data_IF_827449038457
#
_entry.id   IF_827449038457
#
_cell.length_a   1.000
_cell.length_b   1.000
_cell.length_c   1.000
_cell.angle_alpha   90.00
_cell.angle_beta   90.00
_cell.angle_gamma   90.00
#
_symmetry.space_group_name_H-M   'P 1'
#
loop_
_entity.id
_entity.type
_entity.pdbx_description
1 polymer ?
#
# COMPACT_ATOMS: atom_id res chain seq x y z
N UNK A 1 27.72 17.24 -15.47
CA UNK A 1 26.49 15.58 -15.90
C UNK A 1 25.87 15.08 -14.62
N UNK A 2 26.07 15.54 -13.37
CA UNK A 2 25.25 15.11 -12.27
C UNK A 2 24.38 15.26 -12.26
N UNK A 3 23.71 16.98 -12.26
CA UNK A 3 22.68 17.83 -12.21
C UNK A 3 21.17 16.76 -12.96
N UNK A 4 21.61 16.62 -14.29
CA UNK A 4 20.57 15.67 -15.06
C UNK A 4 20.16 14.27 -14.68
N UNK A 5 21.00 13.64 -14.33
CA UNK A 5 20.62 12.09 -13.35
C UNK A 5 19.81 12.32 -12.14
N UNK A 6 19.91 13.33 -11.09
CA UNK A 6 19.35 13.91 -10.25
C UNK A 6 17.92 13.92 -10.41
N UNK A 7 17.78 14.87 -11.36
CA UNK A 7 16.38 15.29 -11.81
C UNK A 7 15.76 13.92 -12.45
N UNK A 8 16.09 13.15 -13.22
CA UNK A 8 16.53 12.22 -13.80
C UNK A 8 15.59 11.13 -12.49
N UNK A 9 15.84 10.91 -11.68
CA UNK A 9 15.85 9.76 -10.70
C UNK A 9 14.90 10.45 -9.75
N UNK A 10 14.57 11.75 -9.45
CA UNK A 10 13.36 12.30 -9.01
C UNK A 10 12.34 12.31 -10.00
N UNK A 11 12.24 12.63 -11.10
CA UNK A 11 11.02 12.34 -11.88
C UNK A 11 10.46 11.05 -11.81
N UNK A 12 11.42 9.81 -11.93
CA UNK A 12 11.05 8.13 -12.29
C UNK A 12 10.77 7.83 -10.66
N UNK A 13 11.02 8.27 -9.62
CA UNK A 13 10.49 8.29 -8.86
C UNK A 13 9.13 8.61 -8.34
N UNK A 14 8.57 9.97 -8.42
CA UNK A 14 7.51 10.72 -8.49
C UNK A 14 6.44 10.16 -9.71
N UNK A 15 6.72 9.66 -10.81
CA UNK A 15 5.93 9.28 -11.95
C UNK A 15 5.59 7.54 -11.46
N UNK A 16 6.85 6.72 -11.19
CA UNK A 16 6.31 5.66 -10.16
C UNK A 16 5.65 5.65 -8.78
N UNK A 17 5.70 6.78 -7.84
CA UNK A 17 4.52 7.09 -7.15
C UNK A 17 2.84 7.07 -7.37
N UNK A 18 3.14 8.08 -8.39
CA UNK A 18 1.63 8.31 -8.75
C UNK A 18 1.23 7.21 -9.41
N UNK A 19 1.33 6.66 -10.18
CA UNK A 19 1.11 5.36 -10.73
C UNK A 19 0.92 4.60 -9.88
N UNK A 20 1.88 4.45 -8.45
CA UNK A 20 1.25 3.43 -7.51
C UNK A 20 -0.12 4.13 -6.66
N UNK A 21 -0.07 5.02 -6.63
CA UNK A 21 -1.53 5.75 -6.04
C UNK A 21 -2.80 5.48 -6.94
N UNK A 22 -2.74 5.71 -8.31
CA UNK A 22 -3.92 5.95 -9.05
C UNK A 22 -3.90 4.21 -9.22
N UNK A 23 -3.23 3.07 -9.49
CA UNK A 23 -3.79 1.71 -9.22
C UNK A 23 -3.93 1.72 -7.93
N UNK A 24 -3.71 2.25 -6.58
CA UNK A 24 -4.27 1.91 -5.58
C UNK A 24 -5.56 1.64 -5.45
N UNK A 25 -5.73 3.26 -5.62
CA UNK A 25 -7.41 3.92 -6.03
C UNK A 25 -8.37 2.96 -6.55
N UNK A 26 -7.40 2.17 -8.13
CA UNK A 26 -8.52 1.85 -8.65
C UNK A 26 -8.61 0.18 -8.37
N UNK A 27 -7.70 -0.18 -7.79
CA UNK A 27 -8.02 -1.88 -6.72
C UNK A 27 -8.90 -1.37 -5.55
N UNK A 28 -8.86 -0.77 -4.80
CA UNK A 28 -9.29 -1.10 -3.84
C UNK A 28 -11.22 -1.41 -3.71
N UNK A 29 -12.03 -0.97 -4.27
CA UNK A 29 -13.23 -1.01 -4.67
C UNK A 29 -13.35 -2.57 -4.66
N UNK A 30 -12.82 -3.02 -5.74
CA UNK A 30 -12.49 -4.57 -5.94
C UNK A 30 -12.81 -5.08 -4.76
N UNK A 31 -11.18 -5.21 -3.97
CA UNK A 31 -11.00 -5.69 -2.88
C UNK A 31 -11.32 -5.64 -1.64
N UNK A 32 -12.30 -4.71 -1.32
CA UNK A 32 -13.40 -4.33 0.01
C UNK A 32 -14.53 -5.48 -0.64
N UNK A 33 -15.10 -5.23 -1.67
CA UNK A 33 -16.36 -5.93 -2.47
C UNK A 33 -15.65 -7.78 -1.58
N UNK A 34 -15.05 -8.13 -2.35
CA UNK A 34 -14.17 -9.13 -2.46
C UNK A 34 -14.52 -9.86 -1.04
N UNK A 35 -13.45 -9.08 0.07
CA UNK A 35 -13.74 -9.40 1.60
C UNK A 35 -14.57 -9.88 2.09
N UNK A 36 -15.67 -8.74 1.94
CA UNK A 36 -16.96 -8.89 2.33
C UNK A 36 -17.61 -9.69 2.15
N UNK A 37 -17.31 -10.41 1.12
CA UNK A 37 -18.31 -11.05 0.15
C UNK A 37 -17.82 -12.64 0.61
N UNK A 38 -16.37 -12.74 1.11
CA UNK A 38 -15.75 -13.81 1.19
C UNK A 38 -16.22 -14.59 2.47
N UNK A 39 -16.37 -13.12 3.51
CA UNK A 39 -16.78 -13.91 4.84
C UNK A 39 -18.60 -13.88 5.16
N UNK A 40 -19.53 -12.99 4.33
CA UNK A 40 -20.60 -13.27 3.55
C UNK A 40 -20.48 -14.98 3.72
N UNK A 41 -20.09 -15.21 2.96
CA UNK A 41 -20.37 -16.85 2.53
C UNK A 41 -19.80 -17.55 3.45
N UNK A 42 -18.62 -17.29 4.16
CA UNK A 42 -18.06 -18.04 5.42
C UNK A 42 -18.80 -18.10 6.52
N UNK A 43 -19.63 -17.17 7.00
CA UNK A 43 -20.26 -16.95 7.72
C UNK A 43 -22.15 -17.41 7.57
N UNK A 44 -22.27 -17.09 6.63
CA UNK A 44 -23.83 -17.80 6.27
C UNK A 44 -23.91 -18.30 4.96
N UNK A 45 -23.23 -18.64 4.36
CA UNK A 45 -23.25 -20.09 3.14
C UNK A 45 -24.07 -18.65 2.31
N UNK A 46 -23.75 -17.73 2.03
CA UNK A 46 -25.16 -16.97 1.59
C UNK A 46 -24.13 -15.82 1.21
N UNK A 47 -24.07 -14.54 0.06
CA UNK A 47 -24.12 -13.34 -0.02
C UNK A 47 -25.73 -12.38 0.53
N UNK A 48 -25.59 -10.91 0.14
CA UNK A 48 -26.33 -10.41 0.16
C UNK A 48 -26.41 -9.45 -0.44
N UNK A 49 -27.22 -8.97 -1.56
CA UNK A 49 -26.93 -7.69 -2.46
C UNK A 49 -26.88 -6.31 -1.61
N UNK A 50 -27.71 -6.40 -0.81
CA UNK A 50 -27.56 -5.01 -0.27
C UNK A 50 -26.28 -4.70 0.46
N UNK A 51 -25.75 -5.66 1.30
CA UNK A 51 -24.63 -5.45 1.93
C UNK A 51 -23.29 -5.73 1.00
N UNK A 52 -23.81 -6.02 -0.02
CA UNK A 52 -22.15 -6.09 -1.61
C UNK A 52 -21.89 -4.59 -1.98
N UNK A 53 -23.61 -4.27 -2.31
CA UNK A 53 -24.13 -2.76 -2.59
C UNK A 53 -23.02 -1.52 -1.43
N UNK A 54 -23.81 -1.85 -0.17
CA UNK A 54 -22.79 -1.20 1.19
C UNK A 54 -20.89 -1.24 0.65
N UNK A 55 -20.53 -2.71 0.51
CA UNK A 55 -18.88 -3.28 -0.02
C UNK A 55 -18.67 -2.34 -0.94
N UNK A 56 -19.27 -2.17 -1.84
CA UNK A 56 -18.91 -1.20 -2.93
C UNK A 56 -18.77 0.39 -3.05
N UNK A 57 -19.52 0.72 -2.37
CA UNK A 57 -19.54 2.39 -1.83
C UNK A 57 -18.25 2.50 -1.03
N UNK A 58 -18.18 1.82 0.47
CA UNK A 58 -17.12 1.55 1.19
C UNK A 58 -15.81 1.84 0.78
N UNK A 59 -15.82 0.90 -0.44
CA UNK A 59 -14.71 0.63 -1.35
C UNK A 59 -14.20 1.43 -2.21
N UNK A 60 -15.04 2.26 -2.84
CA UNK A 60 -15.12 3.56 -3.49
C UNK A 60 -14.49 4.60 -2.58
N UNK A 61 -15.10 4.97 -1.50
CA UNK A 61 -14.80 5.83 -0.33
C UNK A 61 -12.74 5.46 -0.10
N UNK A 62 -12.75 4.05 0.27
CA UNK A 62 -11.72 3.24 0.79
C UNK A 62 -10.48 3.81 -0.53
N UNK A 63 -10.66 3.60 -1.74
CA UNK A 63 -10.06 3.73 -3.30
C UNK A 63 -9.10 5.32 -3.05
N UNK A 64 -10.58 6.01 -3.04
CA UNK A 64 -10.02 7.69 -3.04
C UNK A 64 -9.23 8.39 -1.60
N UNK A 65 -9.55 7.82 -0.55
CA UNK A 65 -9.01 8.28 0.68
C UNK A 65 -7.72 7.55 0.91
N UNK A 66 -7.67 6.06 0.53
CA UNK A 66 -6.03 5.75 0.61
C UNK A 66 -5.37 6.55 -0.33
N UNK A 67 -6.08 6.58 -2.08
CA UNK A 67 -4.83 7.24 -2.81
C UNK A 67 -4.21 8.40 -2.72
N UNK A 68 -5.66 9.32 -2.18
CA UNK A 68 -5.07 10.75 -1.68
C UNK A 68 -3.87 10.84 -0.97
N UNK A 69 -4.13 9.67 0.52
CA UNK A 69 -3.12 9.46 1.15
C UNK A 69 -1.59 9.05 0.78
N UNK A 70 -1.89 8.16 -0.28
CA UNK A 70 -0.22 7.48 -1.04
C UNK A 70 0.13 8.95 -1.55
N UNK A 71 -0.59 9.35 -2.53
CA UNK A 71 -0.10 10.78 -3.30
C UNK A 71 0.65 11.70 -2.45
N UNK A 72 -0.17 12.04 -1.19
CA UNK A 72 0.41 13.01 -0.27
C UNK A 72 2.04 12.68 -0.06
N UNK A 73 2.03 11.37 0.49
CA UNK A 73 3.16 10.51 0.76
C UNK A 73 4.58 10.49 -0.09
N UNK A 74 4.02 10.39 -1.78
CA UNK A 74 4.98 10.30 -2.75
C UNK A 74 5.32 11.75 -3.10
N UNK A 75 4.24 12.84 -2.83
CA UNK A 75 4.94 13.86 -2.85
C UNK A 75 5.84 14.70 -1.41
N UNK A 76 5.80 13.80 -0.56
CA UNK A 76 6.57 14.14 0.37
C UNK A 76 8.27 13.88 0.13
N UNK A 77 8.73 14.88 0.76
CA UNK A 77 10.05 14.60 0.88
C UNK A 77 10.59 12.92 1.03
N UNK A 78 11.52 12.31 0.48
CA UNK A 78 11.98 11.07 0.44
C UNK A 78 12.70 10.64 1.97
N UNK A 79 13.27 11.71 2.86
CA UNK A 79 13.81 11.47 4.11
C UNK A 79 12.94 11.68 4.89
N UNK A 80 11.73 12.30 4.98
CA UNK A 80 10.27 12.30 5.72
C UNK A 80 9.29 11.31 6.05
N UNK A 81 9.48 10.12 4.57
CA UNK A 81 8.95 9.34 4.85
C UNK A 81 9.05 8.33 5.63
N UNK A 82 8.19 8.20 6.61
CA UNK A 82 7.98 7.38 7.71
C UNK A 82 7.50 6.24 7.91
N UNK A 83 6.43 5.95 6.66
CA UNK A 83 5.90 5.32 6.31
C UNK A 83 5.80 4.49 4.59
N UNK A 84 5.55 3.56 4.91
CA UNK A 84 5.71 2.88 3.08
C UNK A 84 3.80 2.86 2.43
N UNK A 85 3.28 2.98 1.14
CA UNK A 85 2.08 2.81 0.63
C UNK A 85 1.11 1.51 1.14
N UNK A 86 2.15 0.12 1.25
CA UNK A 86 1.63 -0.55 1.32
C UNK A 86 0.85 -1.15 3.27
N UNK A 87 1.96 0.07 3.87
CA UNK A 87 1.39 0.76 5.46
C UNK A 87 0.20 1.30 5.31
N UNK A 88 0.23 2.23 4.52
CA UNK A 88 -1.26 2.80 4.61
C UNK A 88 -2.78 1.84 3.80
N UNK A 89 -1.87 1.35 3.14
CA UNK A 89 -3.29 0.43 2.44
C UNK A 89 -3.36 -0.57 3.44
N UNK A 90 -2.87 -1.17 4.07
CA UNK A 90 -3.40 -1.81 5.35
C UNK A 90 -4.22 -1.33 6.57
N UNK A 91 -4.51 -0.04 6.49
CA UNK A 91 -5.09 0.10 7.01
C UNK A 91 -7.02 0.61 6.85
N UNK A 92 -6.63 -0.12 5.36
CA UNK A 92 -7.89 0.51 4.63
C UNK A 92 -8.54 -1.13 5.14
N UNK A 93 -8.36 -1.88 5.69
CA UNK A 93 -9.24 -2.91 6.20
C UNK A 93 -10.20 -2.67 7.25
N UNK A 94 -10.36 -1.54 7.70
CA UNK A 94 -11.42 -0.80 8.26
C UNK A 94 -13.06 -0.77 7.47
N UNK A 95 -12.48 -0.34 6.65
CA UNK A 95 -13.63 -0.07 5.02
C UNK A 95 -14.77 -1.35 5.07
N UNK A 96 -13.93 -3.06 4.87
CA UNK A 96 -14.99 -4.46 4.67
C UNK A 96 -15.25 -4.34 5.96
N UNK A 97 -14.28 -3.99 7.07
CA UNK A 97 -15.12 -4.41 8.63
C UNK A 97 -16.11 -3.74 8.94
N UNK A 98 -15.97 -2.33 9.20
CA UNK A 98 -17.54 -1.96 9.20
C UNK A 98 -18.85 -2.10 8.20
N UNK A 99 -18.91 -2.37 7.41
CA UNK A 99 -20.12 -3.10 6.91
C UNK A 99 -19.54 -4.88 6.96
N UNK A 100 -19.07 -5.28 7.04
CA UNK A 100 -19.75 -6.41 8.37
C UNK A 100 -19.61 -6.19 9.94
N UNK A 101 -19.20 -5.48 10.43
CA UNK A 101 -20.36 -5.12 11.23
C UNK A 101 -21.30 -4.63 11.34
N UNK A 102 -21.59 -3.80 10.41
CA UNK A 102 -23.06 -3.45 10.22
C UNK A 102 -24.07 -4.18 10.11
N UNK A 103 -23.22 -5.42 9.21
CA UNK A 103 -24.04 -6.78 9.11
C UNK A 103 -24.15 -7.75 9.89
N UNK A 104 -23.29 -7.50 10.91
CA UNK A 104 -23.71 -8.38 12.16
C UNK A 104 -22.77 -9.34 12.22
N UNK A 105 -21.97 -9.58 11.31
CA UNK A 105 -21.03 -10.58 11.44
C UNK A 105 -19.88 -10.89 12.16
N UNK A 106 -19.68 -11.68 13.65
CA UNK A 106 -19.03 -12.12 13.94
C UNK A 106 -17.41 -12.02 13.81
N UNK A 107 -16.49 -11.23 14.80
CA UNK A 107 -14.78 -11.11 14.15
C UNK A 107 -14.77 -12.28 13.90
N UNK A 108 -13.18 -12.68 13.66
CA UNK A 108 -12.76 -13.98 13.42
C UNK A 108 -11.69 -13.72 14.50
N UNK A 109 -11.62 -14.97 15.58
CA UNK A 109 -10.57 -15.05 16.16
C UNK A 109 -8.88 -15.00 15.67
N UNK A 110 -8.37 -14.61 16.44
CA UNK A 110 -6.85 -14.22 15.26
C UNK A 110 -5.77 -14.44 16.86
N UNK A 111 -4.91 -15.31 16.49
CA UNK A 111 -4.08 -15.60 17.19
C UNK A 111 -3.01 -14.07 17.70
N UNK A 112 -2.65 -14.19 18.66
CA UNK A 112 -2.04 -13.45 19.33
C UNK A 112 -1.24 -12.09 18.41
N UNK A 113 -0.17 -13.29 17.73
CA UNK A 113 0.72 -12.64 16.81
C UNK A 113 0.34 -11.39 15.90
N UNK A 114 -0.71 -11.91 15.26
CA UNK A 114 -1.70 -11.01 14.85
C UNK A 114 -2.73 -9.84 14.95
N UNK A 115 -3.01 -10.43 16.11
CA UNK A 115 -3.40 -8.95 17.23
C UNK A 115 -2.48 -8.09 17.24
N UNK A 116 -1.45 -8.36 17.87
CA UNK A 116 -0.33 -7.24 17.81
C UNK A 116 -0.06 -6.86 17.10
N UNK A 117 0.00 -7.73 15.63
CA UNK A 117 0.89 -6.74 14.88
C UNK A 117 -0.22 -6.26 13.39
N UNK A 118 -1.57 -6.24 13.60
CA UNK A 118 -2.39 -5.56 13.47
C UNK A 118 -3.81 -5.33 14.18
N UNK A 119 -3.87 -4.68 15.33
CA UNK A 119 -4.71 -4.37 16.53
C UNK A 119 -5.94 -4.26 16.05
N UNK A 120 -6.27 -3.27 14.66
CA UNK A 120 -7.56 -2.80 14.01
C UNK A 120 -7.50 -3.85 13.15
N UNK A 121 -7.33 -4.76 12.67
CA UNK A 121 -7.78 -5.92 11.94
C UNK A 121 -8.84 -6.77 12.45
N UNK A 122 -9.95 -6.44 12.78
CA UNK A 122 -10.89 -7.22 13.33
C UNK A 122 -10.66 -8.44 12.43
N UNK A 123 -11.31 -8.71 11.45
CA UNK A 123 -11.47 -10.16 10.66
C UNK A 123 -10.00 -10.61 9.81
N UNK A 124 -9.10 -10.07 10.08
CA UNK A 124 -7.93 -10.88 9.80
C UNK A 124 -8.06 -10.63 8.13
N UNK A 125 -8.13 -9.66 7.67
CA UNK A 125 -7.92 -9.43 5.99
C UNK A 125 -6.86 -7.92 5.94
N UNK A 126 -5.69 -8.02 6.78
CA UNK A 126 -4.59 -7.21 6.27
C UNK A 126 -3.90 -7.86 5.18
N UNK A 127 -3.50 -7.03 4.26
CA UNK A 127 -2.74 -7.87 3.33
C UNK A 127 -1.70 -8.14 3.47
N UNK A 128 -1.15 -8.99 3.33
CA UNK A 128 0.11 -9.23 3.31
C UNK A 128 1.37 -8.43 2.26
N UNK A 129 0.57 -8.88 0.72
CA UNK A 129 1.17 -8.68 -0.20
C UNK A 129 0.28 -7.63 -0.95
N UNK A 130 0.79 -6.87 -1.75
CA UNK A 130 0.23 -6.00 -3.37
C UNK A 130 -0.87 -7.25 -3.70
N UNK A 131 -0.72 -8.29 -3.86
CA UNK A 131 -1.07 -9.37 -4.75
C UNK A 131 -2.43 -10.16 -4.33
N UNK A 132 -2.42 -9.31 -2.22
CA UNK A 132 -3.97 -10.08 -1.41
C UNK A 132 -4.68 -9.21 -2.13
N UNK A 133 -4.11 -7.69 -2.56
CA UNK A 133 -4.95 -6.93 -2.91
C UNK A 133 -5.73 -6.90 -4.60
N UNK A 134 -4.42 -6.42 -5.17
CA UNK A 134 -5.03 -7.25 -6.43
C UNK A 134 -4.01 -7.68 -7.38
N UNK A 135 -3.54 -8.51 -8.30
CA UNK A 135 -2.30 -8.93 -8.46
C UNK A 135 -1.49 -7.95 -9.34
N UNK A 136 -2.52 -6.98 -10.01
CA UNK A 136 -1.82 -6.19 -10.92
C UNK A 136 -0.98 -4.93 -10.24
N UNK A 137 -0.87 -5.00 -8.91
CA UNK A 137 -0.36 -3.83 -7.86
C UNK A 137 1.28 -4.32 -8.04
N UNK A 138 1.80 -5.72 -8.21
CA UNK A 138 2.49 -6.39 -7.89
C UNK A 138 3.80 -5.67 -8.55
N UNK A 139 3.60 -5.62 -9.99
CA UNK A 139 4.80 -4.56 -10.38
C UNK A 139 4.84 -3.13 -10.19
N UNK A 140 3.83 -2.48 -10.24
CA UNK A 140 3.72 -1.12 -10.01
C UNK A 140 4.25 -0.71 -8.33
N UNK A 141 3.70 -1.73 -7.57
CA UNK A 141 4.88 -1.65 -5.86
C UNK A 141 6.16 -1.94 -6.01
N UNK A 142 6.39 -2.80 -7.20
CA UNK A 142 8.05 -2.99 -7.07
C UNK A 142 8.60 -2.32 -8.26
N UNK A 143 8.06 -1.32 -8.82
CA UNK A 143 8.62 -0.17 -9.89
C UNK A 143 9.04 1.01 -8.63
N UNK A 144 7.74 1.52 -7.58
CA UNK A 144 8.16 2.42 -7.07
C UNK A 144 8.93 2.20 -5.72
N UNK A 145 8.96 0.80 -5.35
CA UNK A 145 10.36 0.37 -4.50
C UNK A 145 11.59 0.29 -5.00
N UNK A 146 12.07 0.12 -6.39
CA UNK A 146 12.94 0.04 -7.02
C UNK A 146 13.67 1.33 -6.95
N UNK A 147 12.92 2.56 -7.50
CA UNK A 147 13.09 4.12 -7.86
C UNK A 147 13.33 4.46 -6.59
N UNK A 148 12.56 3.51 -5.63
CA UNK A 148 13.04 4.65 -3.95
C UNK A 148 14.09 4.57 -3.38
N UNK A 149 14.85 2.88 -3.68
CA UNK A 149 15.89 2.48 -3.60
C UNK A 149 16.88 3.20 -4.16
N UNK A 150 16.91 4.02 -5.26
CA UNK A 150 17.80 4.25 -6.76
C UNK A 150 17.99 5.71 -5.96
N UNK A 151 16.75 6.59 -5.78
CA UNK A 151 16.81 7.73 -5.14
C UNK A 151 17.26 7.43 -3.53
N UNK A 152 16.53 6.99 -2.60
CA UNK A 152 17.79 7.02 -1.42
C UNK A 152 19.55 7.01 -1.78
N UNK A 153 19.73 5.77 -2.67
CA UNK A 153 20.88 5.50 -3.04
C UNK A 153 22.00 6.61 -3.08
N UNK A 154 21.68 7.45 -4.42
CA UNK A 154 22.02 8.34 -5.06
C UNK A 154 22.17 10.14 -4.16
N UNK A 155 21.33 9.73 -3.32
CA UNK A 155 21.13 11.30 -1.78
C UNK A 155 21.78 11.08 -0.50
N UNK A 156 22.09 9.78 -0.55
CA UNK A 156 22.82 9.17 0.59
C UNK A 156 23.81 8.16 0.19
N UNK A 157 24.33 8.56 -0.66
CA UNK A 157 25.80 7.96 -1.29
C UNK A 157 27.17 8.50 -0.44
N UNK A 158 27.87 7.42 0.42
CA UNK A 158 28.67 8.50 0.76
C UNK A 158 30.10 9.03 -0.17
N UNK A 159 30.69 9.99 0.19
CA UNK A 159 31.49 11.00 -0.53
C UNK A 159 32.60 9.72 -0.86
N UNK A 160 32.37 9.78 -2.12
CA UNK A 160 34.32 9.20 -2.51
C UNK A 160 35.52 9.74 -2.03
N UNK A 161 35.80 8.74 -1.13
CA UNK A 161 36.91 8.88 -0.10
C UNK A 161 38.02 9.00 -1.48
N UNK A 162 39.29 9.76 -1.00
CA UNK A 162 40.26 9.83 -1.68
C UNK A 162 40.31 9.24 -2.39
N UNK A 163 41.13 8.31 -3.44
CA UNK A 163 41.51 7.16 -3.85
C UNK A 163 42.84 7.35 -3.60
N UNK A 164 43.57 5.68 -3.32
CA UNK A 164 44.54 5.84 -2.67
C UNK A 164 45.94 6.52 -3.57
N UNK A 165 46.44 6.81 -2.78
CA UNK A 165 47.49 7.79 -3.26
C UNK A 165 48.10 6.91 -4.03
N UNK A 166 49.18 6.91 -5.40
CA UNK A 166 49.91 6.37 -6.07
C UNK A 166 51.21 6.43 -4.76
N UNK A 167 51.65 5.04 -4.57
CA UNK A 167 53.40 5.05 -4.07
C UNK A 167 53.72 5.20 -4.74
N UNK A 168 54.68 5.94 -5.14
CA UNK A 168 55.87 6.54 -6.08
C UNK A 168 56.97 5.34 -5.57
N UNK A 169 57.24 4.53 -6.16
CA UNK A 169 58.62 3.45 -6.06
C UNK A 169 59.57 4.06 -6.90
#
# INVERSE_FOLDING_TARGET
>A
MGGHLVEDIERIMSEAGQALADAVEAALPGWVRRSVEQLLIAWLDRTDPEVLARADLAGQRAGREVGARIRGLVSSDLDDQTTTPLSIVRQAVSYPADVLDDAGIPEVERDEFAQRRFPGDRYGLSPASWADIDPALTDVGLAWGAAKALAHRHRHAPPHGPGPDPQVG
#
